data_IF_577377040351
#
_entry.id   IF_577377040351
#
_cell.length_a   1.000
_cell.length_b   1.000
_cell.length_c   1.000
_cell.angle_alpha   90.00
_cell.angle_beta   90.00
_cell.angle_gamma   90.00
#
_symmetry.space_group_name_H-M   'P 1'
#
loop_
_entity.id
_entity.type
_entity.pdbx_description
1 polymer ?
#
# COMPACT_ATOMS: atom_id res chain seq x y z
N UNK A 1 18.73 69.25 -49.21
CA UNK A 1 16.91 69.06 -49.04
C UNK A 1 17.06 67.21 -48.59
N UNK A 2 17.26 66.51 -47.37
CA UNK A 2 17.14 65.41 -47.31
C UNK A 2 15.90 65.30 -46.16
N UNK A 3 14.97 64.37 -46.11
CA UNK A 3 13.93 63.87 -45.46
C UNK A 3 14.05 62.73 -45.04
N UNK A 4 14.05 63.22 -43.45
CA UNK A 4 14.75 61.70 -43.04
C UNK A 4 13.78 61.37 -42.46
N UNK A 5 13.32 59.71 -42.65
CA UNK A 5 11.99 59.40 -42.95
C UNK A 5 12.14 58.06 -40.90
N UNK A 6 11.41 58.53 -39.99
CA UNK A 6 11.70 57.57 -38.98
C UNK A 6 10.68 56.29 -39.51
N UNK A 7 11.17 55.69 -39.24
CA UNK A 7 10.13 53.74 -39.14
C UNK A 7 10.12 53.60 -37.59
N UNK A 8 9.22 54.18 -37.39
CA UNK A 8 9.14 53.21 -35.89
C UNK A 8 8.42 51.53 -35.99
N UNK A 9 9.18 50.86 -35.34
CA UNK A 9 8.88 49.40 -35.55
C UNK A 9 7.55 49.15 -34.34
N UNK A 10 6.34 48.75 -35.17
CA UNK A 10 5.18 48.20 -34.21
C UNK A 10 5.67 47.28 -33.25
N UNK A 11 5.44 47.08 -32.42
CA UNK A 11 5.37 45.83 -31.54
C UNK A 11 4.66 44.21 -32.05
N UNK A 12 5.34 43.63 -32.44
CA UNK A 12 4.40 42.65 -33.03
C UNK A 12 3.07 42.09 -32.08
N UNK A 13 1.43 42.66 -32.44
CA UNK A 13 0.69 42.26 -31.78
C UNK A 13 0.49 40.83 -32.02
N UNK A 14 0.15 40.08 -31.04
CA UNK A 14 -0.51 38.37 -30.99
C UNK A 14 -2.16 38.71 -31.91
N UNK A 15 -1.98 38.70 -32.76
CA UNK A 15 -3.92 39.20 -33.19
C UNK A 15 -4.49 37.57 -33.32
N UNK A 16 -5.53 37.58 -32.82
CA UNK A 16 -6.89 36.59 -32.24
C UNK A 16 -7.19 35.56 -33.49
N UNK A 17 -6.30 35.64 -34.65
CA UNK A 17 -6.19 34.73 -35.65
C UNK A 17 -5.68 33.45 -35.24
N UNK A 18 -4.69 33.43 -34.73
CA UNK A 18 -4.13 32.41 -34.48
C UNK A 18 -4.70 31.54 -33.43
N UNK A 19 -5.60 32.12 -32.55
CA UNK A 19 -6.00 31.12 -31.35
C UNK A 19 -6.70 29.37 -32.11
N UNK A 20 -7.27 29.60 -33.25
CA UNK A 20 -8.14 27.70 -33.67
C UNK A 20 -6.89 27.07 -33.98
N UNK A 21 -5.49 27.30 -34.28
CA UNK A 21 -4.84 26.72 -34.36
C UNK A 21 -3.98 25.81 -33.58
N UNK A 22 -3.70 26.41 -32.31
CA UNK A 22 -3.30 25.93 -30.98
C UNK A 22 -4.58 25.30 -30.14
N UNK A 23 -5.87 25.43 -30.24
CA UNK A 23 -6.45 24.70 -29.85
C UNK A 23 -7.03 23.63 -29.79
N UNK A 24 -6.98 23.13 -30.57
CA UNK A 24 -6.66 21.63 -31.09
C UNK A 24 -5.37 20.91 -30.78
N UNK A 25 -4.56 21.76 -30.50
CA UNK A 25 -3.15 20.89 -29.51
C UNK A 25 -3.60 20.71 -27.71
N UNK A 26 -3.97 21.72 -27.39
CA UNK A 26 -4.75 21.79 -26.03
C UNK A 26 -4.70 20.31 -25.28
N UNK A 27 -5.92 19.76 -26.00
CA UNK A 27 -6.25 18.39 -25.15
C UNK A 27 -5.32 17.30 -24.75
N UNK A 28 -4.88 17.60 -26.61
CA UNK A 28 -3.22 16.51 -26.50
C UNK A 28 -2.40 16.33 -25.62
N UNK A 29 -2.35 17.93 -25.58
CA UNK A 29 -1.01 18.78 -24.71
C UNK A 29 -1.29 18.29 -23.45
N UNK A 30 -2.62 18.62 -22.72
CA UNK A 30 -2.99 18.55 -21.50
C UNK A 30 -3.32 16.94 -21.02
N UNK A 31 -3.88 15.87 -21.48
CA UNK A 31 -3.89 14.46 -21.57
C UNK A 31 -2.46 14.15 -21.20
N UNK A 32 -1.06 14.53 -22.14
CA UNK A 32 0.46 14.14 -22.07
C UNK A 32 0.57 14.23 -20.75
N UNK A 33 0.26 15.86 -20.75
CA UNK A 33 0.69 16.56 -19.18
C UNK A 33 0.20 15.78 -17.79
N UNK A 34 -1.31 15.44 -18.12
CA UNK A 34 -1.54 14.57 -16.85
C UNK A 34 -1.27 13.09 -17.15
N UNK A 35 -0.53 12.28 -18.03
CA UNK A 35 -0.03 11.11 -17.96
C UNK A 35 1.19 11.03 -17.25
N UNK A 36 1.98 12.64 -17.46
CA UNK A 36 3.27 12.91 -16.64
C UNK A 36 3.09 13.17 -14.98
N UNK A 37 1.91 13.36 -14.84
CA UNK A 37 1.71 14.00 -13.60
C UNK A 37 1.33 13.11 -12.68
N UNK A 38 0.47 12.10 -13.00
CA UNK A 38 -0.26 11.36 -12.19
C UNK A 38 1.21 9.59 -12.15
N UNK A 39 1.23 10.05 -11.08
CA UNK A 39 2.05 8.82 -10.31
C UNK A 39 1.42 7.50 -10.74
N UNK A 40 2.39 6.63 -11.34
CA UNK A 40 1.54 5.54 -11.80
C UNK A 40 1.51 5.07 -10.36
N UNK A 41 -0.08 4.35 -10.79
CA UNK A 41 -0.70 3.80 -9.51
C UNK A 41 -0.07 2.02 -9.10
N UNK A 42 0.87 2.67 -8.21
CA UNK A 42 1.61 1.17 -7.72
C UNK A 42 0.56 -0.27 -7.87
N UNK A 43 0.09 -0.80 -8.81
CA UNK A 43 -0.61 -1.82 -8.70
C UNK A 43 0.24 -2.71 -7.42
N UNK A 44 -0.36 -2.81 -6.48
CA UNK A 44 0.10 -3.50 -5.27
C UNK A 44 0.03 -4.80 -5.67
N UNK A 45 1.15 -5.85 -5.07
CA UNK A 45 1.47 -6.80 -6.00
C UNK A 45 0.94 -8.12 -5.23
N UNK A 46 0.29 -9.22 -6.03
CA UNK A 46 0.11 -10.19 -4.89
C UNK A 46 1.42 -11.03 -4.49
N UNK A 47 0.88 -11.92 -3.37
CA UNK A 47 2.31 -12.33 -2.56
C UNK A 47 3.38 -13.26 -3.45
N UNK A 48 4.67 -13.48 -3.45
CA UNK A 48 5.75 -14.09 -4.19
C UNK A 48 5.18 -15.51 -4.23
N UNK A 49 5.64 -16.10 -5.07
CA UNK A 49 4.98 -17.56 -5.80
C UNK A 49 5.28 -18.62 -4.96
N UNK A 50 4.12 -19.41 -4.34
CA UNK A 50 4.32 -19.95 -3.66
C UNK A 50 4.28 -20.05 -1.89
N UNK A 51 3.46 -18.65 -1.78
CA UNK A 51 3.31 -17.89 -0.97
C UNK A 51 1.86 -17.12 -0.81
N UNK A 52 1.15 -17.38 0.25
CA UNK A 52 0.10 -16.68 0.75
C UNK A 52 -0.01 -15.69 1.78
N UNK A 53 -1.20 -14.99 1.76
CA UNK A 53 -1.27 -14.25 2.86
C UNK A 53 -1.63 -14.90 4.35
N UNK A 54 -0.77 -14.58 5.14
CA UNK A 54 -1.17 -15.21 6.76
C UNK A 54 -2.44 -14.79 7.06
N UNK A 55 -3.10 -13.60 7.09
CA UNK A 55 -4.61 -13.70 6.91
C UNK A 55 -4.91 -13.87 8.92
N UNK A 56 -4.01 -13.59 9.86
CA UNK A 56 -4.49 -13.71 11.00
C UNK A 56 -5.22 -13.04 11.68
N UNK A 57 -5.33 -11.51 10.87
CA UNK A 57 -6.61 -10.79 10.77
C UNK A 57 -6.88 -10.08 9.89
N UNK A 58 -8.13 -9.91 9.76
CA UNK A 58 -8.40 -8.77 7.94
C UNK A 58 -7.49 -8.19 7.55
N UNK A 59 -6.56 -7.39 8.21
CA UNK A 59 -5.42 -6.70 7.65
C UNK A 59 -4.31 -7.16 7.81
N UNK A 60 -3.89 -8.66 8.29
CA UNK A 60 -2.72 -9.20 8.33
C UNK A 60 -2.20 -9.76 6.60
N UNK A 61 -1.68 -9.01 6.03
CA UNK A 61 -1.28 -9.43 4.74
C UNK A 61 0.18 -9.73 4.33
N UNK A 62 0.86 -10.58 5.76
CA UNK A 62 1.91 -10.53 5.64
C UNK A 62 2.42 -11.87 4.73
N UNK A 63 3.00 -12.01 3.93
CA UNK A 63 2.97 -13.19 2.83
C UNK A 63 3.80 -14.21 3.68
N UNK A 64 3.02 -15.08 3.38
CA UNK A 64 3.71 -16.63 4.21
C UNK A 64 3.87 -18.33 3.94
N UNK A 65 3.64 -19.09 3.92
CA UNK A 65 3.75 -20.37 3.43
C UNK A 65 2.37 -20.42 3.33
N UNK A 66 1.69 -21.66 2.38
CA UNK A 66 0.52 -21.96 2.75
C UNK A 66 0.19 -22.86 4.10
N UNK A 67 1.05 -23.43 4.65
CA UNK A 67 1.35 -24.21 6.11
C UNK A 67 1.10 -23.29 7.19
N UNK A 68 1.58 -22.27 7.10
CA UNK A 68 1.73 -20.75 7.87
C UNK A 68 0.39 -20.47 8.40
N UNK A 69 -0.27 -19.79 7.20
CA UNK A 69 -1.83 -19.93 6.46
C UNK A 69 -2.58 -20.26 7.71
N UNK A 70 -2.08 -22.12 7.53
CA UNK A 70 -3.33 -22.70 7.78
C UNK A 70 -3.01 -22.86 9.42
N UNK A 71 -1.47 -22.65 9.88
CA UNK A 71 -1.21 -22.65 11.42
C UNK A 71 -2.28 -21.31 12.28
N UNK A 72 -2.16 -20.40 11.52
CA UNK A 72 -2.80 -19.15 11.71
C UNK A 72 -4.04 -19.10 12.06
N UNK A 73 -5.05 -19.53 11.29
CA UNK A 73 -6.64 -20.24 11.53
C UNK A 73 -6.48 -20.87 12.38
N UNK A 74 -5.73 -21.89 12.94
CA UNK A 74 -6.03 -22.96 13.71
C UNK A 74 -5.96 -22.10 15.12
N UNK A 75 -4.80 -21.49 15.18
CA UNK A 75 -4.22 -20.71 16.52
C UNK A 75 -5.20 -19.89 16.87
N UNK A 76 -5.97 -19.30 15.47
CA UNK A 76 -6.85 -18.04 16.23
C UNK A 76 -8.29 -18.69 16.44
N UNK A 77 -9.25 -20.05 15.96
CA UNK A 77 -9.97 -20.77 16.70
C UNK A 77 -9.34 -21.58 17.94
N UNK A 78 -8.21 -21.92 18.27
CA UNK A 78 -7.88 -21.81 19.80
C UNK A 78 -7.69 -21.07 20.67
N UNK A 79 -6.89 -20.18 20.41
CA UNK A 79 -7.28 -18.68 21.08
C UNK A 79 -8.18 -18.54 22.34
N UNK A 80 -9.21 -18.56 22.41
CA UNK A 80 -10.37 -18.41 23.28
C UNK A 80 -10.36 -19.35 24.49
N UNK A 81 -9.40 -20.56 23.99
CA UNK A 81 -9.36 -21.87 25.08
C UNK A 81 -7.55 -21.78 25.54
N UNK A 82 -7.30 -20.77 25.34
CA UNK A 82 -5.73 -20.22 25.90
C UNK A 82 -5.30 -18.81 26.82
N UNK A 83 -7.05 -18.37 26.80
CA UNK A 83 -7.18 -17.05 27.60
C UNK A 83 -7.46 -17.21 29.02
N UNK A 84 -7.18 -16.52 30.26
CA UNK A 84 -7.43 -16.43 31.23
C UNK A 84 -7.50 -14.79 31.59
N UNK A 85 -8.20 -14.77 32.79
CA UNK A 85 -8.54 -13.19 33.32
C UNK A 85 -7.19 -13.27 34.28
N UNK A 86 -6.44 -11.81 33.61
CA UNK A 86 -5.05 -11.98 34.09
C UNK A 86 -4.74 -10.76 34.13
N UNK A 87 -3.25 -10.32 34.61
CA UNK A 87 -2.78 -8.71 34.29
C UNK A 87 -2.95 -7.77 33.49
N UNK A 88 -3.72 -8.01 32.02
CA UNK A 88 -3.41 -8.01 31.21
C UNK A 88 -5.06 -7.82 30.44
N UNK A 89 -5.97 -8.23 31.19
CA UNK A 89 -7.63 -8.29 31.18
C UNK A 89 -7.69 -9.54 30.74
N UNK A 90 -9.01 -10.13 30.57
CA UNK A 90 -9.59 -11.51 30.13
C UNK A 90 -9.13 -12.05 29.03
N UNK A 91 -8.03 -11.63 27.90
CA UNK A 91 -7.40 -11.94 26.82
C UNK A 91 -5.43 -12.16 27.19
N UNK A 92 -5.56 -12.36 28.27
CA UNK A 92 -4.19 -12.66 29.18
C UNK A 92 -3.98 -14.29 28.66
N UNK A 93 -2.63 -14.69 27.86
CA UNK A 93 -2.42 -15.68 28.23
C UNK A 93 -2.23 -17.08 29.13
N UNK A 94 -2.75 -17.74 28.97
CA UNK A 94 -2.15 -19.11 30.22
C UNK A 94 -0.74 -19.04 30.34
N UNK A 95 -0.97 -19.92 31.54
CA UNK A 95 0.83 -20.04 31.77
C UNK A 95 1.51 -20.82 30.91
N UNK A 96 2.92 -20.85 30.63
CA UNK A 96 3.38 -21.42 28.86
C UNK A 96 3.47 -21.11 27.86
N UNK A 97 2.17 -19.54 27.72
CA UNK A 97 1.61 -19.21 26.46
C UNK A 97 1.71 -18.02 26.23
N UNK A 98 2.17 -17.23 25.54
CA UNK A 98 2.47 -15.86 25.03
C UNK A 98 1.67 -15.28 23.88
N UNK A 99 1.36 -14.01 23.63
CA UNK A 99 0.87 -13.49 22.57
C UNK A 99 1.25 -13.68 21.26
N UNK A 100 1.15 -14.32 20.35
CA UNK A 100 1.93 -14.78 19.45
C UNK A 100 2.52 -13.35 18.50
N UNK A 101 1.67 -12.25 18.83
CA UNK A 101 2.00 -10.65 18.08
C UNK A 101 2.57 -10.58 16.71
N UNK A 102 1.63 -11.35 15.78
CA UNK A 102 1.49 -11.18 14.07
C UNK A 102 1.45 -9.71 14.18
N UNK A 103 0.65 -9.06 14.92
CA UNK A 103 0.57 -7.42 14.63
C UNK A 103 0.28 -6.82 16.25
N UNK A 104 0.40 -5.54 16.25
CA UNK A 104 0.65 -4.92 17.96
C UNK A 104 -0.64 -5.36 18.65
N UNK A 105 -2.03 -5.82 17.89
CA UNK A 105 -3.21 -6.09 18.53
C UNK A 105 -3.35 -7.77 18.74
N UNK A 106 -2.36 -8.37 18.43
CA UNK A 106 -2.59 -9.82 18.12
C UNK A 106 -3.14 -10.41 19.20
N UNK A 107 -3.93 -10.42 19.92
CA UNK A 107 -4.18 -11.49 21.25
C UNK A 107 -4.26 -13.15 20.95
N UNK A 108 -3.92 -13.29 19.95
CA UNK A 108 -4.02 -14.91 19.83
C UNK A 108 -2.82 -16.11 20.78
N UNK A 109 -3.08 -16.61 21.67
CA UNK A 109 -1.89 -17.03 22.62
C UNK A 109 -1.22 -18.20 21.96
N UNK A 110 -0.40 -18.30 22.00
CA UNK A 110 0.62 -19.50 21.06
C UNK A 110 1.73 -19.66 22.21
N UNK A 111 2.96 -20.76 21.30
CA UNK A 111 3.62 -21.49 22.42
C UNK A 111 4.79 -20.02 22.04
N UNK A 112 5.79 -20.21 23.39
CA UNK A 112 6.64 -18.79 22.47
C UNK A 112 8.07 -19.44 21.45
N UNK A 113 8.37 -20.38 20.80
CA UNK A 113 8.72 -20.71 19.71
C UNK A 113 7.87 -20.32 18.39
N UNK A 114 6.49 -20.89 18.10
CA UNK A 114 5.64 -20.07 17.84
C UNK A 114 5.59 -18.23 17.03
N UNK A 115 6.07 -17.72 18.16
CA UNK A 115 5.80 -16.31 18.66
C UNK A 115 6.93 -15.96 17.64
N UNK A 116 8.59 -16.93 17.93
CA UNK A 116 9.55 -16.45 17.72
C UNK A 116 9.54 -16.72 16.12
N UNK A 117 8.59 -17.72 15.30
CA UNK A 117 8.77 -18.01 13.96
C UNK A 117 7.58 -16.75 13.46
N UNK A 118 6.60 -15.76 13.95
CA UNK A 118 6.12 -15.00 13.44
C UNK A 118 6.65 -14.02 13.41
N UNK A 119 7.29 -13.61 14.48
CA UNK A 119 7.99 -12.60 14.50
C UNK A 119 8.99 -12.10 13.35
N UNK A 120 9.90 -13.63 13.15
CA UNK A 120 10.65 -13.72 11.88
C UNK A 120 9.03 -13.41 10.42
N UNK A 121 8.40 -14.12 10.22
CA UNK A 121 7.49 -13.71 9.31
C UNK A 121 6.95 -12.75 9.16
N UNK A 122 6.76 -11.51 10.08
CA UNK A 122 6.63 -10.09 9.86
C UNK A 122 7.31 -8.96 9.47
N UNK A 123 8.94 -9.86 9.25
CA UNK A 123 10.04 -9.29 8.77
C UNK A 123 9.72 -9.61 6.76
N UNK A 124 8.83 -10.57 6.52
CA UNK A 124 8.66 -10.68 5.10
C UNK A 124 8.18 -9.99 4.74
N UNK A 125 7.87 -9.73 2.88
CA UNK A 125 6.96 -9.44 2.47
C UNK A 125 5.58 -9.04 2.86
N UNK A 126 4.66 -8.07 2.25
CA UNK A 126 3.48 -7.98 2.47
C UNK A 126 2.75 -8.20 0.81
N UNK A 127 1.51 -8.73 0.74
CA UNK A 127 1.28 -8.87 -0.20
C UNK A 127 -0.25 -7.83 -0.17
N UNK A 128 -1.16 -8.22 -1.68
CA UNK A 128 -2.67 -7.83 -1.54
C UNK A 128 -3.64 -8.95 -0.99
N UNK A 129 -4.15 -8.56 -0.25
CA UNK A 129 -5.18 -9.47 -0.17
C UNK A 129 -6.35 -9.50 -1.04
N UNK A 130 -6.22 -11.15 -1.42
CA UNK A 130 -7.12 -11.29 -2.28
C UNK A 130 -8.60 -10.54 -2.01
N UNK A 131 -9.30 -10.37 -3.32
CA UNK A 131 -10.58 -10.18 -3.31
C UNK A 131 -11.79 -10.50 -2.91
#
# INVERSE_FOLDING_TARGET
>A
MLRTSCHRAAPAALTAASLPLLLPLLPPLLLLLLLLLLPGMTQAAPCPAGTVVRAAAADDNVCVTPASRRRAAADNARAPLLWVSGPFGPKTCASGFVWRQAFAADTTCVTPALRAETLQENAGPRGDLPP
#
